data_IF_108355229779
#
_entry.id   IF_108355229779
#
_cell.length_a   1.000
_cell.length_b   1.000
_cell.length_c   1.000
_cell.angle_alpha   90.00
_cell.angle_beta   90.00
_cell.angle_gamma   90.00
#
_symmetry.space_group_name_H-M   'P 1'
#
loop_
_entity.id
_entity.type
_entity.pdbx_description
1 polymer ?
#
# COMPACT_ATOMS: atom_id res chain seq x y z
N UNK A 1 -1.15 17.57 6.50
CA UNK A 1 -0.27 16.17 6.43
C UNK A 1 -0.49 15.58 7.92
N UNK A 2 -1.69 14.56 8.20
CA UNK A 2 -1.67 14.20 9.51
C UNK A 2 -0.15 13.27 9.91
N UNK A 3 0.53 13.33 11.22
CA UNK A 3 1.27 12.93 11.88
C UNK A 3 0.81 11.21 11.83
N UNK A 4 1.80 10.61 11.88
CA UNK A 4 1.67 8.72 11.81
C UNK A 4 0.84 8.52 12.83
N UNK A 5 1.33 8.81 14.58
CA UNK A 5 0.10 8.89 15.62
C UNK A 5 -1.31 9.39 15.20
N UNK A 6 -1.89 10.16 14.52
CA UNK A 6 -3.31 10.41 13.95
C UNK A 6 -4.04 9.69 13.54
N UNK A 7 -2.82 8.93 12.29
CA UNK A 7 -3.02 8.16 10.88
C UNK A 7 -4.07 6.69 11.82
N UNK A 8 -2.66 6.47 12.93
CA UNK A 8 -2.70 5.19 14.04
C UNK A 8 -4.11 5.40 14.57
N UNK A 9 -4.23 6.25 15.16
CA UNK A 9 -5.47 6.65 15.99
C UNK A 9 -6.56 6.74 14.95
N UNK A 10 -7.18 7.39 13.72
CA UNK A 10 -8.04 7.35 12.50
C UNK A 10 -8.17 5.63 12.43
N UNK A 11 -6.99 4.85 12.35
CA UNK A 11 -7.06 3.30 11.73
C UNK A 11 -7.81 2.63 12.89
N UNK A 12 -7.53 2.74 14.02
CA UNK A 12 -8.02 2.30 15.21
C UNK A 12 -9.77 2.55 15.70
N UNK A 13 -9.91 3.93 15.07
CA UNK A 13 -11.47 4.18 15.59
C UNK A 13 -12.42 3.58 14.41
N UNK A 14 -11.61 2.73 13.63
CA UNK A 14 -12.50 1.92 12.00
C UNK A 14 -12.16 0.96 12.44
N UNK A 15 -11.48 -0.13 13.50
CA UNK A 15 -11.32 -1.13 13.03
C UNK A 15 -12.42 -1.84 14.24
N UNK A 16 -12.82 -3.26 14.00
CA UNK A 16 -13.39 -3.77 15.09
C UNK A 16 -13.11 -3.94 16.56
N UNK A 17 -13.81 -3.97 17.32
CA UNK A 17 -13.42 -4.46 18.74
C UNK A 17 -12.57 -5.62 19.35
N UNK A 18 -12.82 -6.34 18.36
CA UNK A 18 -11.79 -7.81 18.33
C UNK A 18 -11.00 -7.93 17.40
N UNK A 19 -10.45 -7.01 16.75
CA UNK A 19 -9.29 -6.85 15.88
C UNK A 19 -8.09 -7.79 16.59
N UNK A 20 -7.11 -8.51 15.61
CA UNK A 20 -6.12 -8.68 16.11
C UNK A 20 -4.93 -7.78 15.96
N UNK A 21 -3.74 -8.39 16.67
CA UNK A 21 -2.49 -7.23 16.43
C UNK A 21 -2.26 -6.99 15.18
N UNK A 22 -2.41 -8.34 14.36
CA UNK A 22 -2.08 -8.60 13.06
C UNK A 22 -2.68 -7.71 12.44
N UNK A 23 -4.06 -7.74 12.13
CA UNK A 23 -5.28 -6.82 11.17
C UNK A 23 -4.35 -5.72 11.70
N UNK A 24 -4.17 -4.85 13.05
CA UNK A 24 -3.67 -3.35 12.56
C UNK A 24 -2.33 -3.38 11.96
N UNK A 25 -1.07 -4.34 11.97
CA UNK A 25 0.13 -4.13 11.26
C UNK A 25 -0.01 -4.68 9.72
N UNK A 26 -1.33 -5.13 9.58
CA UNK A 26 -1.63 -5.32 7.80
C UNK A 26 -1.96 -4.36 7.54
N UNK A 27 -2.83 -3.36 8.55
CA UNK A 27 -3.85 -2.32 7.92
C UNK A 27 -2.42 -1.64 7.85
N UNK A 28 -1.74 -1.37 8.70
CA UNK A 28 -0.60 0.06 8.62
C UNK A 28 0.79 -0.86 7.63
N UNK A 29 1.15 -1.63 7.02
CA UNK A 29 1.65 -2.33 6.45
C UNK A 29 0.93 -2.01 4.78
N UNK A 30 -0.29 -2.28 4.22
CA UNK A 30 -1.13 -1.85 3.11
C UNK A 30 -1.01 -0.43 2.88
N UNK A 31 -1.35 0.36 4.05
CA UNK A 31 -1.23 2.09 3.77
C UNK A 31 0.18 2.24 3.61
N UNK A 32 1.35 1.99 4.62
CA UNK A 32 2.54 2.48 4.15
C UNK A 32 3.00 2.18 2.39
N UNK A 33 2.74 1.14 1.95
CA UNK A 33 2.55 0.22 0.81
C UNK A 33 2.10 0.90 -0.35
N UNK A 34 0.90 1.72 -0.17
CA UNK A 34 0.14 2.17 -1.20
C UNK A 34 0.92 3.59 -1.19
N UNK A 35 1.36 4.69 0.06
CA UNK A 35 1.92 5.72 0.19
C UNK A 35 3.54 5.59 -0.82
N UNK A 36 3.87 4.45 -0.52
CA UNK A 36 5.45 4.44 -1.47
C UNK A 36 5.07 4.23 -2.61
N UNK A 37 3.83 3.47 -3.27
CA UNK A 37 3.26 3.67 -4.27
C UNK A 37 3.13 4.83 -5.53
N UNK A 38 2.54 5.38 -4.65
CA UNK A 38 2.14 7.01 -4.73
C UNK A 38 3.36 8.06 -4.58
N UNK A 39 3.99 7.96 -4.07
CA UNK A 39 5.28 8.94 -4.21
C UNK A 39 6.39 8.36 -5.17
N UNK A 40 6.68 7.15 -5.43
CA UNK A 40 7.30 6.53 -6.41
C UNK A 40 6.55 7.15 -8.02
N UNK A 41 5.31 6.94 -8.26
CA UNK A 41 4.55 7.31 -9.35
C UNK A 41 4.24 8.78 -9.75
N UNK A 42 4.86 9.79 -9.05
CA UNK A 42 5.37 10.91 -8.91
C UNK A 42 6.49 11.26 -9.28
N UNK A 43 7.47 10.84 -8.19
CA UNK A 43 8.65 10.91 -8.67
C UNK A 43 9.50 10.26 -9.42
N UNK A 44 9.60 8.84 -9.93
CA UNK A 44 9.80 8.55 -10.71
C UNK A 44 8.68 7.96 -12.17
N UNK A 45 8.00 8.35 -12.02
CA UNK A 45 6.77 8.12 -13.22
C UNK A 45 6.03 6.83 -13.38
N UNK A 46 5.40 6.66 -14.12
CA UNK A 46 4.57 5.12 -14.27
C UNK A 46 4.60 4.91 -15.68
N UNK A 47 4.28 3.14 -15.66
CA UNK A 47 4.16 2.26 -16.87
C UNK A 47 2.50 2.56 -17.46
N UNK A 48 2.86 2.07 -18.93
CA UNK A 48 1.66 1.58 -19.85
C UNK A 48 1.44 0.65 -19.50
N UNK A 49 -0.06 0.07 -19.20
CA UNK A 49 -0.33 -1.55 -19.41
C UNK A 49 0.16 -2.32 -19.93
N UNK A 50 0.58 -2.07 -21.70
CA UNK A 50 1.14 -2.58 -22.31
C UNK A 50 2.70 -2.92 -22.01
N UNK A 51 3.50 -1.78 -21.49
CA UNK A 51 5.05 -1.99 -20.99
C UNK A 51 5.19 -2.97 -19.69
N UNK A 52 3.88 -2.94 -18.68
CA UNK A 52 3.99 -3.45 -17.67
C UNK A 52 3.83 -4.78 -17.99
N UNK A 53 2.80 -5.63 -18.97
CA UNK A 53 2.21 -6.51 -19.03
C UNK A 53 3.89 -7.38 -19.86
N UNK A 54 4.74 -6.85 -20.86
CA UNK A 54 5.60 -6.88 -21.39
C UNK A 54 6.92 -7.31 -20.84
N UNK A 55 6.81 -6.59 -19.52
CA UNK A 55 8.24 -6.50 -18.69
C UNK A 55 7.65 -7.79 -17.74
N UNK A 56 5.84 -8.10 -17.43
CA UNK A 56 6.35 -9.24 -16.18
C UNK A 56 6.07 -10.53 -16.95
N UNK A 57 5.85 -10.41 -18.90
CA UNK A 57 5.95 -11.44 -19.20
C UNK A 57 6.77 -12.45 -18.65
N UNK A 58 8.39 -12.23 -18.71
CA UNK A 58 9.59 -13.14 -18.47
C UNK A 58 9.44 -13.78 -17.03
N UNK A 59 8.54 -13.47 -16.46
CA UNK A 59 8.33 -14.17 -14.60
C UNK A 59 6.87 -14.99 -14.91
N UNK A 60 5.65 -14.30 -15.76
CA UNK A 60 4.93 -15.34 -16.20
C UNK A 60 4.46 -16.11 -17.10
N UNK A 61 5.90 -16.80 -17.43
CA UNK A 61 5.82 -18.23 -17.84
C UNK A 61 5.79 -19.56 -17.02
N UNK A 62 3.79 -20.01 -16.90
CA UNK A 62 3.83 -21.26 -16.53
C UNK A 62 2.94 -21.89 -18.00
#
# INVERSE_FOLDING_TARGET
MNTAKQEVHSLLGKLPEDCTLEDIQYHLYVVEKVRQGQYRAETEGTLSQEDMEKRFGQWALQ
#
